data_IF_058420052783
#
_entry.id   IF_058420052783
#
_cell.length_a   1.000
_cell.length_b   1.000
_cell.length_c   1.000
_cell.angle_alpha   90.00
_cell.angle_beta   90.00
_cell.angle_gamma   90.00
#
_symmetry.space_group_name_H-M   'P 1'
#
loop_
_entity.id
_entity.type
_entity.pdbx_description
1 polymer ?
#
# COMPACT_ATOMS: atom_id res chain seq x y z
N UNK A 1 20.58 -14.37 -18.95
CA UNK A 1 20.09 -14.01 -17.75
C UNK A 1 19.51 -13.10 -18.83
N UNK A 2 17.80 -12.56 -17.93
CA UNK A 2 17.04 -11.85 -18.05
C UNK A 2 16.48 -11.15 -16.52
N UNK A 3 16.55 -10.13 -16.67
CA UNK A 3 15.42 -9.71 -15.01
C UNK A 3 14.08 -8.74 -15.42
N UNK A 4 13.15 -9.54 -15.13
CA UNK A 4 12.00 -9.16 -15.52
C UNK A 4 11.05 -8.31 -14.95
N UNK A 5 10.91 -7.04 -15.10
CA UNK A 5 10.32 -6.01 -14.68
C UNK A 5 9.15 -5.15 -14.96
N UNK A 6 9.18 -5.13 -16.37
CA UNK A 6 8.03 -4.53 -17.12
C UNK A 6 6.79 -5.90 -17.31
N UNK A 7 6.83 -5.89 -16.37
CA UNK A 7 5.93 -6.96 -15.93
C UNK A 7 5.93 -8.59 -15.95
N UNK A 8 5.05 -9.72 -15.37
CA UNK A 8 5.24 -11.16 -15.66
C UNK A 8 5.69 -11.85 -17.73
N UNK A 9 4.99 -11.30 -18.08
CA UNK A 9 5.05 -11.71 -19.67
C UNK A 9 6.59 -12.06 -20.09
N UNK A 10 7.43 -10.94 -19.97
CA UNK A 10 8.60 -10.89 -20.49
C UNK A 10 9.31 -12.10 -19.63
N UNK A 11 9.12 -12.38 -18.60
CA UNK A 11 10.12 -13.49 -17.83
C UNK A 11 9.35 -14.80 -18.33
N UNK A 12 8.19 -14.81 -18.40
CA UNK A 12 7.47 -15.97 -18.54
C UNK A 12 7.83 -16.13 -20.09
N UNK A 13 8.15 -15.69 -21.18
CA UNK A 13 8.37 -15.67 -22.48
C UNK A 13 10.16 -16.35 -22.40
N UNK A 14 10.61 -15.44 -21.67
CA UNK A 14 11.89 -16.08 -21.17
C UNK A 14 12.83 -17.32 -21.03
N UNK A 15 11.60 -18.06 -19.20
CA UNK A 15 11.76 -18.75 -19.26
C UNK A 15 11.51 -20.16 -20.19
N UNK A 16 10.52 -20.10 -21.18
CA UNK A 16 10.15 -20.78 -21.76
C UNK A 16 11.27 -20.90 -23.06
N UNK A 17 12.48 -19.96 -23.13
CA UNK A 17 13.40 -19.98 -24.38
C UNK A 17 14.38 -20.38 -23.57
N UNK A 18 14.43 -20.66 -22.22
CA UNK A 18 15.35 -21.65 -21.41
C UNK A 18 16.68 -20.48 -21.09
N UNK A 19 16.22 -19.65 -20.81
CA UNK A 19 17.06 -18.20 -20.26
C UNK A 19 17.03 -18.19 -18.88
N UNK A 20 17.56 -17.97 -17.81
CA UNK A 20 17.68 -17.75 -16.43
C UNK A 20 16.92 -16.27 -16.28
N UNK A 21 16.10 -16.28 -15.46
CA UNK A 21 15.14 -15.34 -15.11
C UNK A 21 14.86 -14.57 -13.46
N UNK A 22 15.43 -13.35 -13.52
CA UNK A 22 15.48 -12.96 -11.80
C UNK A 22 13.61 -11.76 -12.24
N UNK A 23 12.69 -12.38 -11.39
CA UNK A 23 11.45 -11.74 -11.54
C UNK A 23 11.34 -10.32 -10.57
N UNK A 24 11.13 -8.85 -11.17
CA UNK A 24 11.12 -8.02 -10.53
C UNK A 24 9.82 -7.12 -10.58
N UNK A 25 8.59 -7.78 -11.20
CA UNK A 25 7.55 -6.76 -12.20
C UNK A 25 6.99 -5.87 -11.23
N UNK A 26 7.60 -4.43 -11.54
CA UNK A 26 7.20 -3.29 -10.95
C UNK A 26 5.50 -3.09 -10.68
N UNK A 27 4.75 -3.79 -11.12
CA UNK A 27 3.04 -4.24 -10.41
C UNK A 27 3.83 -4.84 -8.94
N UNK A 28 4.62 -5.71 -8.65
CA UNK A 28 4.74 -6.27 -7.27
C UNK A 28 6.08 -5.49 -6.48
N UNK A 29 7.05 -5.30 -7.30
CA UNK A 29 8.07 -5.04 -6.18
C UNK A 29 9.09 -4.06 -6.86
N UNK A 30 8.58 -2.80 -7.27
CA UNK A 30 8.95 -1.36 -7.19
C UNK A 30 8.72 -1.02 -5.94
N UNK A 31 9.81 -0.89 -5.05
CA UNK A 31 9.56 -0.38 -3.32
C UNK A 31 10.10 0.81 -3.46
N UNK A 32 10.46 1.84 -4.70
CA UNK A 32 10.01 3.54 -4.68
C UNK A 32 9.05 4.18 -5.02
N UNK A 33 7.97 2.98 -5.38
CA UNK A 33 6.52 3.62 -5.81
C UNK A 33 5.93 4.40 -4.51
N UNK A 34 5.23 5.06 -4.37
CA UNK A 34 4.30 5.52 -3.17
C UNK A 34 3.42 4.57 -2.47
N UNK A 35 4.10 4.31 -0.81
CA UNK A 35 3.18 3.51 -0.53
C UNK A 35 2.06 4.08 0.34
N UNK A 36 1.34 4.94 0.77
CA UNK A 36 0.61 5.50 0.72
C UNK A 36 -0.24 6.72 0.02
N UNK A 37 -1.49 6.77 0.16
CA UNK A 37 -1.72 8.16 -0.32
C UNK A 37 -1.40 9.57 -0.91
N UNK A 38 -1.16 10.18 -1.81
CA UNK A 38 -0.78 10.99 -2.96
C UNK A 38 -0.69 11.91 -1.60
N UNK A 39 -2.09 12.32 -0.94
CA UNK A 39 -2.06 13.55 0.05
C UNK A 39 -1.27 13.68 1.12
N UNK A 40 -0.51 12.38 1.55
CA UNK A 40 1.00 12.10 2.50
C UNK A 40 2.23 12.04 2.11
N UNK A 41 2.00 11.49 0.88
CA UNK A 41 3.56 11.08 0.61
C UNK A 41 4.17 12.33 -1.52
N UNK A 42 5.39 12.80 -1.39
CA UNK A 42 5.31 13.22 -2.41
C UNK A 42 5.10 12.74 -4.06
N UNK A 43 4.57 13.12 -4.91
CA UNK A 43 4.10 12.29 -6.29
C UNK A 43 5.20 11.49 -7.17
N UNK A 44 5.21 10.24 -6.86
CA UNK A 44 5.83 9.61 -7.86
C UNK A 44 5.19 9.03 -9.40
N UNK A 45 5.37 8.79 -9.83
CA UNK A 45 4.78 7.76 -11.23
C UNK A 45 3.60 6.81 -10.67
N UNK A 46 3.47 6.12 -9.61
CA UNK A 46 2.97 5.07 -9.29
C UNK A 46 2.45 4.80 -7.69
N UNK A 47 1.57 4.03 -7.02
CA UNK A 47 1.75 3.75 -5.96
C UNK A 47 1.46 2.04 -6.32
N UNK A 48 2.24 1.54 -4.87
CA UNK A 48 2.31 -0.53 -4.18
C UNK A 48 2.42 -0.21 -3.06
N UNK A 49 1.01 -0.61 -2.16
CA UNK A 49 1.26 -1.06 -0.87
C UNK A 49 1.24 -2.15 -0.62
N UNK A 50 1.38 -2.07 0.91
CA UNK A 50 2.07 -3.64 1.22
C UNK A 50 1.40 -5.45 0.69
N UNK A 51 -0.09 -4.71 0.66
CA UNK A 51 -1.08 -5.66 0.49
C UNK A 51 -1.24 -6.09 -0.50
N UNK A 52 -0.41 -5.43 -1.70
CA UNK A 52 -0.42 -5.85 -3.21
C UNK A 52 1.29 -6.20 -3.61
N UNK A 53 2.19 -5.63 -2.87
CA UNK A 53 3.30 -6.44 -2.55
C UNK A 53 3.38 -7.76 -2.54
N UNK A 54 2.10 -7.93 -1.03
CA UNK A 54 2.24 -9.74 -1.08
C UNK A 54 1.93 -10.29 -2.03
N UNK A 55 1.01 -9.93 -2.54
CA UNK A 55 0.46 -10.56 -3.60
C UNK A 55 1.53 -11.53 -4.96
N UNK A 56 2.87 -10.91 -4.59
CA UNK A 56 3.69 -11.11 -5.56
C UNK A 56 3.97 -12.77 -5.92
N UNK A 57 4.42 -13.24 -6.85
CA UNK A 57 4.25 -14.43 -6.83
C UNK A 57 5.41 -14.87 -8.01
N UNK A 58 6.36 -15.11 -7.59
CA UNK A 58 8.15 -15.22 -8.00
C UNK A 58 8.07 -16.21 -9.31
N UNK A 59 6.98 -17.45 -9.49
CA UNK A 59 6.75 -18.30 -9.88
C UNK A 59 5.38 -18.43 -10.91
N UNK A 60 5.58 -17.05 -11.60
CA UNK A 60 3.73 -17.21 -12.06
C UNK A 60 3.44 -17.97 -12.87
N UNK A 61 2.11 -18.67 -12.95
CA UNK A 61 1.30 -19.50 -13.98
C UNK A 61 2.13 -19.68 -15.37
N UNK A 62 2.60 -20.64 -16.34
CA UNK A 62 2.59 -20.58 -17.16
C UNK A 62 4.47 -20.32 -16.93
N UNK A 63 5.24 -20.06 -16.71
CA UNK A 63 6.67 -20.11 -16.44
C UNK A 63 7.12 -20.98 -16.43
N UNK A 64 8.57 -21.44 -17.19
CA UNK A 64 9.24 -22.90 -16.47
C UNK A 64 10.06 -22.92 -15.24
N UNK A 65 9.30 -23.57 -14.73
CA UNK A 65 10.28 -22.85 -12.81
C UNK A 65 11.69 -23.11 -13.03
N UNK A 66 12.18 -23.98 -13.54
CA UNK A 66 13.14 -24.54 -13.87
C UNK A 66 14.55 -23.51 -14.21
N UNK A 67 14.09 -22.37 -15.10
CA UNK A 67 15.05 -21.53 -15.56
C UNK A 67 14.35 -19.78 -14.42
N UNK A 68 13.94 -19.71 -13.66
CA UNK A 68 13.74 -19.03 -12.94
C UNK A 68 14.24 -19.24 -11.27
N UNK A 69 15.55 -18.45 -11.22
CA UNK A 69 16.13 -18.37 -10.31
C UNK A 69 15.76 -17.61 -8.79
N UNK A 70 14.82 -16.65 -8.56
CA UNK A 70 14.45 -15.91 -7.41
C UNK A 70 13.52 -14.66 -8.42
N UNK A 71 13.46 -13.39 -7.53
CA UNK A 71 12.89 -12.56 -7.72
C UNK A 71 13.76 -11.21 -6.68
N UNK A 72 13.46 -10.38 -6.73
CA UNK A 72 13.91 -9.05 -6.60
C UNK A 72 13.11 -7.90 -6.29
N UNK A 73 13.18 -7.02 -4.96
CA UNK A 73 12.35 -5.50 -4.86
C UNK A 73 13.29 -4.19 -5.71
N UNK A 74 13.07 -3.64 -6.36
CA UNK A 74 13.92 -2.97 -6.62
C UNK A 74 13.51 -1.15 -6.00
N UNK A 75 14.75 -0.80 -5.58
CA UNK A 75 14.64 0.90 -4.99
C UNK A 75 15.27 1.54 -5.66
N UNK A 76 14.64 2.25 -6.42
CA UNK A 76 15.83 3.22 -7.35
C UNK A 76 15.30 4.73 -6.63
N UNK A 77 16.54 5.58 -6.86
CA UNK A 77 16.59 6.95 -5.63
C UNK A 77 16.60 7.91 -6.72
N UNK A 78 15.78 8.25 -7.41
CA UNK A 78 15.88 9.31 -8.28
C UNK A 78 15.01 10.57 -7.12
N UNK A 79 14.12 10.16 -6.38
CA UNK A 79 13.40 11.00 -5.26
C UNK A 79 13.63 10.25 -4.13
N UNK A 80 14.84 9.61 -3.29
CA UNK A 80 15.25 9.37 -2.43
C UNK A 80 16.69 10.00 -1.64
N UNK A 81 16.24 11.23 -0.73
CA UNK A 81 17.29 12.11 -0.64
C UNK A 81 17.96 11.82 0.84
N UNK A 82 17.63 10.54 1.24
CA UNK A 82 18.45 10.29 2.33
C UNK A 82 18.20 8.83 2.99
N UNK A 83 18.80 8.33 3.75
CA UNK A 83 18.87 7.03 4.31
C UNK A 83 17.51 6.71 5.33
N UNK A 84 16.91 7.68 5.82
CA UNK A 84 15.42 7.37 6.46
C UNK A 84 14.39 7.47 5.55
N UNK A 85 14.83 8.21 4.43
CA UNK A 85 13.64 7.33 3.40
C UNK A 85 13.59 6.51 2.42
N UNK A 86 14.94 5.81 2.59
CA UNK A 86 15.50 4.45 1.93
C UNK A 86 14.94 3.16 2.41
N UNK A 87 15.05 3.49 3.88
CA UNK A 87 14.59 2.37 5.14
C UNK A 87 12.84 2.77 4.99
N UNK A 88 11.77 4.13 4.80
CA UNK A 88 10.55 4.30 5.31
C UNK A 88 10.34 3.15 3.78
N UNK A 89 10.86 3.24 2.33
CA UNK A 89 10.44 3.18 1.07
C UNK A 89 10.50 1.36 1.14
N UNK A 90 11.40 1.05 1.87
CA UNK A 90 11.89 -0.32 1.99
C UNK A 90 10.73 -1.28 2.78
N UNK A 91 10.38 -0.71 3.65
CA UNK A 91 9.91 -1.13 4.87
C UNK A 91 8.51 -0.68 5.47
N UNK A 92 7.33 -1.79 5.39
CA UNK A 92 7.48 -2.90 5.31
C UNK A 92 7.20 -4.01 4.00
N UNK A 93 7.42 -3.38 2.78
CA UNK A 93 7.57 -3.95 1.28
C UNK A 93 8.10 -4.83 1.17
N UNK A 94 9.27 -4.61 1.91
CA UNK A 94 10.96 -5.75 1.18
C UNK A 94 10.07 -7.06 2.85
N UNK A 95 9.78 -6.84 3.64
CA UNK A 95 9.10 -7.97 4.14
C UNK A 95 7.97 -8.93 3.29
N UNK A 96 6.98 -8.36 2.20
CA UNK A 96 6.39 -9.02 1.93
C UNK A 96 7.28 -9.98 0.73
N UNK A 97 8.15 -9.25 0.07
CA UNK A 97 8.80 -9.61 -0.97
C UNK A 97 9.58 -10.92 -0.41
N UNK A 98 10.70 -10.77 0.41
CA UNK A 98 10.82 -11.98 1.39
C UNK A 98 10.09 -13.04 1.73
N UNK A 99 8.76 -12.64 2.52
CA UNK A 99 7.52 -14.40 2.58
C UNK A 99 7.38 -14.61 0.86
N UNK A 100 7.35 -14.02 -0.33
CA UNK A 100 7.26 -14.62 -1.47
C UNK A 100 8.35 -15.48 -1.68
N UNK A 101 9.21 -14.87 -1.65
CA UNK A 101 10.86 -15.25 -2.08
C UNK A 101 11.11 -16.76 -1.18
N UNK A 102 10.78 -16.78 0.05
CA UNK A 102 11.07 -17.97 1.25
C UNK A 102 10.23 -18.58 1.08
N UNK A 103 9.14 -18.26 1.32
CA UNK A 103 7.85 -19.27 2.26
C UNK A 103 7.40 -20.09 0.60
N UNK A 104 7.04 -21.13 1.41
CA UNK A 104 5.97 -22.07 0.14
C UNK A 104 4.39 -21.22 0.09
N UNK A 105 4.49 -21.10 -1.26
CA UNK A 105 3.28 -20.75 -2.26
C UNK A 105 1.82 -20.78 -1.43
N UNK A 106 1.72 -22.22 -1.06
CA UNK A 106 0.43 -22.41 -0.23
C UNK A 106 0.14 -22.32 0.98
N UNK A 107 1.51 -21.88 1.50
CA UNK A 107 1.46 -21.57 3.55
C UNK A 107 1.28 -20.19 3.48
N UNK A 108 1.37 -19.11 1.96
CA UNK A 108 1.12 -17.78 2.26
C UNK A 108 -0.51 -17.29 2.29
N UNK A 109 -0.56 -16.78 4.00
CA UNK A 109 -1.66 -15.97 4.13
C UNK A 109 -1.49 -15.09 4.85
N UNK A 110 -2.26 -13.68 4.35
CA UNK A 110 -2.07 -12.56 4.66
C UNK A 110 -2.45 -12.34 6.08
N UNK A 111 -3.28 -13.05 7.11
CA UNK A 111 -4.09 -12.82 8.29
C UNK A 111 -2.86 -13.39 8.98
N UNK A 112 -1.93 -14.63 8.87
CA UNK A 112 -0.68 -14.82 9.08
C UNK A 112 0.58 -13.76 8.97
N UNK A 113 0.44 -13.49 7.96
CA UNK A 113 1.65 -12.32 7.59
C UNK A 113 1.54 -10.96 8.48
N UNK A 114 0.90 -10.63 8.32
CA UNK A 114 0.42 -9.33 8.79
C UNK A 114 1.18 -9.19 10.77
N UNK A 115 0.14 -10.08 11.35
CA UNK A 115 0.69 -9.68 12.56
C UNK A 115 2.15 -10.09 12.77
N UNK A 116 3.17 -11.16 11.81
CA UNK A 116 4.11 -10.70 11.97
C UNK A 116 5.06 -9.85 11.66
N UNK A 117 4.76 -8.70 10.65
CA UNK A 117 4.98 -7.51 10.31
C UNK A 117 4.48 -6.85 11.36
N UNK A 118 3.69 -6.77 12.18
CA UNK A 118 3.80 -5.65 13.47
C UNK A 118 5.02 -6.35 14.79
N UNK A 119 5.15 -7.70 14.80
CA UNK A 119 6.10 -7.77 15.50
C UNK A 119 7.87 -7.23 14.83
N UNK A 120 7.75 -7.36 13.80
CA UNK A 120 9.04 -6.51 13.07
C UNK A 120 9.31 -5.21 13.25
N UNK A 121 7.81 -4.70 13.13
CA UNK A 121 7.76 -2.99 13.08
C UNK A 121 8.98 -3.00 15.00
N UNK A 122 8.33 -3.65 15.68
CA UNK A 122 8.79 -3.42 17.35
C UNK A 122 10.03 -3.66 17.01
N UNK A 123 11.08 -4.68 16.39
CA UNK A 123 12.19 -4.67 16.22
C UNK A 123 12.61 -3.32 15.67
N UNK A 124 12.07 -3.31 14.14
CA UNK A 124 12.39 -2.07 13.87
C UNK A 124 13.20 -1.14 14.75
N UNK A 125 11.94 -0.37 15.40
CA UNK A 125 12.15 0.83 16.51
C UNK A 125 13.00 0.65 17.21
N UNK A 126 13.17 -1.38 17.75
CA UNK A 126 14.61 -1.26 18.92
C UNK A 126 16.00 -0.88 18.20
N UNK A 127 15.63 -1.22 16.89
CA UNK A 127 17.30 -0.79 15.48
C UNK A 127 17.10 0.49 15.33
N UNK A 128 16.24 1.24 15.52
CA UNK A 128 15.59 2.85 15.01
C UNK A 128 15.74 3.17 13.65
N UNK A 129 15.51 1.77 12.87
CA UNK A 129 14.97 1.99 11.36
C UNK A 129 13.84 2.22 11.04
N UNK A 130 13.74 3.41 10.50
CA UNK A 130 12.38 3.45 9.58
C UNK A 130 11.72 2.33 9.23
N UNK A 131 10.34 3.21 8.73
CA UNK A 131 9.29 2.08 8.46
C UNK A 131 8.08 3.12 7.81
N UNK A 132 7.57 2.23 7.17
CA UNK A 132 6.19 3.10 6.63
C UNK A 132 4.92 2.61 7.72
N UNK A 133 4.35 3.79 8.44
CA UNK A 133 2.99 3.01 8.87
C UNK A 133 1.33 2.71 7.79
N UNK A 134 1.87 3.61 6.46
CA UNK A 134 0.98 3.51 5.62
C UNK A 134 0.17 2.21 5.13
N UNK A 135 0.50 1.21 5.93
CA UNK A 135 -0.35 -0.10 5.96
C UNK A 135 -1.73 0.23 7.02
N UNK A 136 -1.87 0.63 8.05
CA UNK A 136 -2.60 1.31 8.95
C UNK A 136 -3.28 2.57 8.29
N UNK A 137 -3.18 3.11 7.49
CA UNK A 137 -3.77 4.66 6.40
C UNK A 137 -5.71 4.06 6.01
N UNK A 138 -6.58 4.79 6.49
CA UNK A 138 -7.08 4.89 5.51
C UNK A 138 -7.13 4.57 3.93
N UNK A 139 -7.88 3.79 2.74
CA UNK A 139 -7.58 3.80 1.28
C UNK A 139 -9.31 4.47 1.15
N UNK A 140 -8.94 6.01 0.18
CA UNK A 140 -9.77 6.37 -0.05
C UNK A 140 -10.35 6.04 -1.55
N UNK A 141 -11.79 5.70 -1.73
CA UNK A 141 -12.07 4.86 -3.00
C UNK A 141 -13.13 6.29 -2.88
N UNK A 142 -13.40 6.70 -4.47
CA UNK A 142 -13.97 8.07 -4.64
C UNK A 142 -14.79 7.93 -5.65
N UNK A 143 -16.33 7.98 -5.88
CA UNK A 143 -17.26 8.14 -7.16
C UNK A 143 -18.09 9.24 -7.22
N UNK A 144 -19.19 9.29 -7.71
CA UNK A 144 -20.06 10.12 -7.92
C UNK A 144 -21.29 9.29 -8.23
N UNK A 145 -22.87 9.88 -7.16
CA UNK A 145 -23.92 8.95 -7.44
C UNK A 145 -24.63 9.50 -8.53
N UNK A 146 -25.45 9.12 -9.32
CA UNK A 146 -26.92 9.44 -10.01
C UNK A 146 -27.13 10.71 -9.98
N UNK A 147 -27.40 11.36 -9.00
CA UNK A 147 -27.66 12.67 -8.39
C UNK A 147 -26.37 13.55 -8.92
N UNK A 148 -24.99 13.28 -9.31
CA UNK A 148 -23.82 13.83 -9.01
C UNK A 148 -23.53 13.94 -7.58
N UNK A 149 -23.61 13.71 -6.45
CA UNK A 149 -23.08 13.93 -5.35
C UNK A 149 -21.74 13.05 -5.08
N UNK A 150 -20.58 13.45 -4.37
CA UNK A 150 -19.75 12.97 -3.64
C UNK A 150 -19.87 11.72 -3.25
N UNK A 151 -19.49 10.50 -3.21
CA UNK A 151 -19.67 9.37 -2.18
C UNK A 151 -18.37 9.10 -2.11
N UNK A 152 -17.85 8.81 -1.01
CA UNK A 152 -16.44 8.62 -0.33
C UNK A 152 -16.77 7.13 0.55
N UNK A 153 -15.81 6.53 -0.06
CA UNK A 153 -16.03 5.15 0.93
C UNK A 153 -14.54 4.89 1.14
N UNK A 154 -14.41 4.08 2.61
CA UNK A 154 -13.29 4.37 2.98
C UNK A 154 -13.08 2.76 3.05
N UNK A 155 -11.89 2.16 3.23
CA UNK A 155 -11.63 0.88 3.48
C UNK A 155 -10.04 0.80 4.29
N UNK A 156 -9.67 -0.45 4.86
CA UNK A 156 -8.11 -0.66 5.26
C UNK A 156 -7.73 -1.94 4.23
N UNK A 157 -6.23 -1.75 4.59
CA UNK A 157 -5.26 -2.93 3.82
C UNK A 157 -4.95 -4.38 5.33
N UNK A 158 -5.31 -3.43 6.32
CA UNK A 158 -5.45 -4.63 7.75
C UNK A 158 -7.21 -4.88 8.26
N UNK A 159 -7.33 -6.15 8.65
CA UNK A 159 -8.21 -6.05 9.45
C UNK A 159 -8.36 -5.35 10.56
N UNK A 160 -9.76 -5.22 11.27
CA UNK A 160 -9.77 -4.98 12.90
C UNK A 160 -9.59 -3.54 13.35
N UNK A 161 -9.54 -2.39 12.30
CA UNK A 161 -9.45 -1.34 12.24
C UNK A 161 -10.67 -0.19 12.27
N UNK A 162 -10.85 0.38 13.44
CA UNK A 162 -11.88 1.24 12.92
C UNK A 162 -11.40 2.70 12.48
N UNK A 163 -12.49 3.19 11.46
CA UNK A 163 -12.01 4.47 10.72
C UNK A 163 -12.51 5.96 11.57
N UNK A 164 -12.83 7.14 11.87
CA UNK A 164 -13.17 7.49 12.95
C UNK A 164 -12.60 9.07 11.65
N UNK A 165 -13.65 9.74 11.77
CA UNK A 165 -13.50 11.14 10.62
C UNK A 165 -14.33 12.15 10.89
N UNK A 166 -13.83 13.76 10.40
CA UNK A 166 -15.06 14.86 10.99
C UNK A 166 -14.99 15.46 9.37
N UNK A 167 -15.80 16.13 9.09
CA UNK A 167 -15.88 17.61 8.15
C UNK A 167 -15.97 18.83 8.83
N UNK A 168 -15.32 19.29 9.73
CA UNK A 168 -15.76 20.27 10.31
C UNK A 168 -13.90 21.08 10.65
N UNK A 169 -13.26 20.42 9.93
CA UNK A 169 -11.95 20.77 10.59
C UNK A 169 -11.15 20.36 11.73
N UNK A 170 -11.91 19.56 12.94
CA UNK A 170 -11.46 19.22 14.03
C UNK A 170 -11.22 17.91 14.04
N UNK A 171 -9.91 17.66 14.87
CA UNK A 171 -9.14 16.37 14.68
C UNK A 171 -9.63 14.99 15.19
N UNK A 172 -10.26 14.61 14.17
CA UNK A 172 -11.15 12.74 15.10
C UNK A 172 -10.78 11.91 16.07
N UNK A 173 -10.75 11.82 16.93
CA UNK A 173 -10.82 10.99 18.20
C UNK A 173 -11.71 9.65 17.89
N UNK A 174 -11.55 8.62 18.73
CA UNK A 174 -12.10 7.78 18.89
C UNK A 174 -13.74 7.76 19.12
N UNK A 175 -13.96 9.45 19.74
CA UNK A 175 -15.60 9.41 20.13
C UNK A 175 -16.37 10.39 19.01
N UNK A 176 -15.65 10.85 17.75
CA UNK A 176 -16.25 11.07 16.86
C UNK A 176 -16.68 10.22 15.98
N UNK A 177 -17.88 10.44 15.33
CA UNK A 177 -18.38 9.58 13.94
C UNK A 177 -17.39 8.36 13.68
N UNK A 178 -17.82 7.73 13.78
CA UNK A 178 -17.51 6.02 13.14
C UNK A 178 -17.65 5.37 11.52
N UNK A 179 -16.97 5.74 11.04
CA UNK A 179 -17.71 5.29 9.73
C UNK A 179 -17.77 3.91 9.44
N UNK A 180 -19.28 3.82 9.18
CA UNK A 180 -20.25 2.42 8.90
C UNK A 180 -20.68 1.88 7.30
N UNK A 181 -20.57 3.38 6.43
CA UNK A 181 -21.30 3.72 5.04
C UNK A 181 -20.73 4.87 4.70
N UNK A 182 -21.06 4.91 3.26
CA UNK A 182 -20.43 6.00 2.36
C UNK A 182 -20.90 7.33 2.79
N UNK A 183 -19.98 7.68 2.76
CA UNK A 183 -19.50 9.47 3.56
C UNK A 183 -20.26 10.31 2.08
N UNK A 184 -21.29 11.39 2.41
CA UNK A 184 -20.93 12.19 1.42
C UNK A 184 -20.55 13.58 1.76
N UNK A 185 -19.84 14.22 1.26
CA UNK A 185 -19.34 15.49 2.32
C UNK A 185 -20.30 16.28 2.54
N UNK A 186 -20.63 17.37 3.40
CA UNK A 186 -21.22 18.88 3.72
C UNK A 186 -21.06 19.50 2.33
N UNK A 187 -22.07 20.47 1.90
CA UNK A 187 -22.04 21.28 0.98
C UNK A 187 -20.46 22.62 1.20
N UNK A 188 -20.52 22.55 2.81
CA UNK A 188 -19.72 23.57 3.04
C UNK A 188 -18.49 23.12 3.45
N UNK A 189 -18.09 21.78 3.73
CA UNK A 189 -17.03 21.20 4.02
C UNK A 189 -16.13 21.01 3.34
N UNK A 190 -14.64 21.61 3.70
CA UNK A 190 -13.33 21.87 2.66
C UNK A 190 -12.15 20.82 3.33
N UNK A 191 -12.58 19.62 4.35
CA UNK A 191 -11.37 18.84 4.69
C UNK A 191 -12.40 17.43 5.32
N UNK A 192 -11.85 16.71 4.58
CA UNK A 192 -12.36 15.15 5.60
C UNK A 192 -10.98 14.86 6.45
N UNK A 193 -10.71 15.14 7.48
CA UNK A 193 -10.26 14.38 8.26
C UNK A 193 -10.59 12.74 9.03
N UNK A 194 -9.57 12.36 8.77
CA UNK A 194 -9.77 10.67 8.64
C UNK A 194 -8.61 10.31 9.96
N UNK A 195 -8.78 9.25 10.37
CA UNK A 195 -7.79 8.38 11.70
C UNK A 195 -8.46 7.06 11.62
N UNK A 196 -7.30 6.12 11.75
CA UNK A 196 -7.81 4.61 12.43
C UNK A 196 -7.11 4.43 13.55
N UNK A 197 -8.06 3.51 14.23
CA UNK A 197 -7.61 2.95 15.75
C UNK A 197 -7.57 1.51 15.52
N UNK A 198 -6.68 0.83 16.59
CA UNK A 198 -6.73 -0.59 16.95
C UNK A 198 -7.15 -0.90 18.02
N UNK A 199 -8.62 -1.26 18.31
CA UNK A 199 -9.31 -0.32 19.58
C UNK A 199 -9.54 0.29 20.30
N UNK A 200 -8.33 0.60 20.85
CA UNK A 200 -8.27 2.22 21.58
C UNK A 200 -7.22 3.23 21.43
N UNK A 201 -6.14 2.18 20.47
CA UNK A 201 -5.00 2.81 20.69
C UNK A 201 -5.06 3.63 18.94
N UNK A 202 -4.96 4.86 18.18
CA UNK A 202 -4.32 5.31 17.39
C UNK A 202 -3.10 4.57 16.58
N UNK A 203 -3.44 4.12 15.58
CA UNK A 203 -2.55 3.45 14.55
C UNK A 203 -2.14 4.43 13.05
N UNK A 204 -3.31 5.00 12.92
CA UNK A 204 -3.14 5.45 11.02
C UNK A 204 -2.50 6.39 11.70
N UNK A 205 -2.07 7.44 10.25
CA UNK A 205 -2.04 8.59 10.48
C UNK A 205 -3.13 9.56 10.65
N UNK A 206 -2.94 10.71 10.67
CA UNK A 206 -4.20 11.83 10.71
C UNK A 206 -4.00 12.27 9.14
N UNK A 207 -5.20 11.68 8.42
CA UNK A 207 -5.63 11.89 7.12
C UNK A 207 -6.41 13.22 6.53
N UNK A 208 -5.75 14.27 6.29
CA UNK A 208 -6.77 15.68 5.80
C UNK A 208 -6.59 15.62 4.50
N UNK A 209 -7.63 15.20 4.20
CA UNK A 209 -8.04 14.83 2.48
C UNK A 209 -8.63 16.15 2.49
N UNK A 210 -8.42 17.04 0.92
CA UNK A 210 -9.20 17.80 1.10
C UNK A 210 -10.33 17.51 0.16
N UNK A 211 -11.51 18.20 0.30
CA UNK A 211 -12.68 18.11 -0.56
C UNK A 211 -12.56 18.15 -2.25
N UNK A 212 -11.60 19.28 -2.12
CA UNK A 212 -11.18 19.30 -3.79
C UNK A 212 -10.57 18.50 -4.40
N UNK A 213 -9.99 17.82 -3.98
CA UNK A 213 -9.00 16.21 -4.05
C UNK A 213 -9.80 15.24 -4.29
N UNK A 214 -10.68 14.87 -3.35
CA UNK A 214 -11.79 13.93 -3.32
C UNK A 214 -12.60 14.14 -4.92
N UNK A 215 -13.02 15.42 -5.43
CA UNK A 215 -13.67 15.78 -6.34
C UNK A 215 -12.70 15.81 -7.66
N UNK A 216 -11.56 15.65 -7.49
CA UNK A 216 -10.71 15.34 -8.16
C UNK A 216 -10.56 14.13 -9.20
N UNK A 217 -10.45 13.34 -8.20
CA UNK A 217 -10.62 11.78 -8.39
C UNK A 217 -11.84 11.36 -8.93
N UNK A 218 -12.92 11.79 -7.99
CA UNK A 218 -14.38 11.48 -8.47
C UNK A 218 -14.43 11.68 -10.48
N UNK A 219 -13.82 12.50 -11.10
CA UNK A 219 -14.47 13.08 -12.21
C UNK A 219 -14.86 14.07 -12.38
N UNK A 220 -15.14 14.34 -13.36
CA UNK A 220 -15.85 15.87 -14.22
C UNK A 220 -17.29 15.83 -13.62
N UNK A 221 -17.69 17.30 -13.50
CA UNK A 221 -18.86 17.30 -13.04
C UNK A 221 -20.03 17.18 -13.98
#
# INVERSE_FOLDING_TARGET
AVMSWRGVKNGIDASKKKHEVVMSPSTYAYIDYMQADVITEPKVYASLRLSKSYEFDPLPAGADVKYIKGGQANLWTEQVYNIRQAEYMTWPRGFAISESLWSPLDKKNWKTFFPKVEQHFKRLDVAETKYAPSVYDPIFSVTRSADKQLMVELSTEVEGLDIYYSFDNSFPDRFYPKYTEKLTPPKDATMLKVITYKGKNPVGRMMNMPVEELNKRAGKR
#
